data_IF_899648650979
#
_entry.id   IF_899648650979
#
_cell.length_a   1.000
_cell.length_b   1.000
_cell.length_c   1.000
_cell.angle_alpha   90.00
_cell.angle_beta   90.00
_cell.angle_gamma   90.00
#
_symmetry.space_group_name_H-M   'P 1'
#
loop_
_entity.id
_entity.type
_entity.pdbx_description
1 polymer ?
#
# COMPACT_ATOMS: atom_id res chain seq x y z
N UNK A 1 -7.64 -47.99 -27.89
CA UNK A 1 -6.77 -47.18 -27.28
C UNK A 1 -6.93 -46.30 -25.80
N UNK A 2 -5.74 -46.57 -24.91
CA UNK A 2 -6.08 -45.80 -23.75
C UNK A 2 -5.52 -44.55 -23.51
N UNK A 3 -6.71 -43.44 -23.65
CA UNK A 3 -6.16 -41.91 -23.46
C UNK A 3 -6.31 -41.56 -22.11
N UNK A 4 -4.83 -41.41 -21.74
CA UNK A 4 -3.89 -41.44 -20.28
C UNK A 4 -4.53 -39.87 -19.90
N UNK A 5 -5.69 -39.94 -19.25
CA UNK A 5 -6.39 -38.17 -19.03
C UNK A 5 -5.29 -38.07 -17.10
N UNK A 6 -4.53 -37.64 -17.32
CA UNK A 6 -4.27 -36.94 -16.01
C UNK A 6 -5.37 -36.11 -15.30
N UNK A 7 -5.85 -36.42 -14.68
CA UNK A 7 -6.50 -36.17 -13.47
C UNK A 7 -6.02 -34.89 -12.86
N UNK A 8 -5.78 -33.77 -12.96
CA UNK A 8 -5.44 -32.67 -12.03
C UNK A 8 -6.43 -32.69 -10.50
N UNK A 9 -5.91 -33.35 -9.81
CA UNK A 9 -6.59 -33.03 -8.51
C UNK A 9 -6.79 -31.67 -7.77
N UNK A 10 -7.81 -30.90 -8.07
CA UNK A 10 -8.18 -29.82 -7.33
C UNK A 10 -7.26 -29.78 -5.98
N UNK A 11 -6.73 -29.03 -5.72
CA UNK A 11 -6.29 -28.48 -4.27
C UNK A 11 -7.18 -28.22 -4.09
N UNK A 12 -8.06 -29.11 -2.75
CA UNK A 12 -9.38 -28.47 -2.20
C UNK A 12 -8.72 -27.32 -1.39
N UNK A 13 -8.66 -25.84 -1.61
CA UNK A 13 -8.28 -24.85 -0.67
C UNK A 13 -8.27 -25.17 0.55
N UNK A 14 -7.76 -25.18 1.88
CA UNK A 14 -8.13 -25.57 3.26
C UNK A 14 -8.10 -24.10 3.91
N UNK A 15 -7.59 -22.89 3.02
CA UNK A 15 -8.11 -21.59 3.67
C UNK A 15 -9.57 -21.61 4.49
N UNK A 16 -9.65 -20.95 5.47
CA UNK A 16 -10.67 -20.43 6.48
C UNK A 16 -11.22 -19.27 5.74
N UNK A 17 -12.39 -19.16 6.08
CA UNK A 17 -13.04 -18.15 5.77
C UNK A 17 -12.73 -17.02 5.93
N UNK A 18 -11.80 -16.46 7.43
CA UNK A 18 -11.42 -15.68 7.91
C UNK A 18 -10.11 -15.26 7.41
N UNK A 19 -9.10 -16.67 7.07
CA UNK A 19 -7.60 -16.08 6.23
C UNK A 19 -8.00 -16.02 4.64
N UNK A 20 -9.25 -16.04 4.08
CA UNK A 20 -9.78 -15.40 2.83
C UNK A 20 -10.55 -14.12 2.87
N UNK A 21 -11.28 -13.42 4.27
CA UNK A 21 -11.30 -12.18 4.24
C UNK A 21 -10.09 -11.55 4.58
N UNK A 22 -8.95 -11.54 5.79
CA UNK A 22 -7.64 -11.46 5.56
C UNK A 22 -6.75 -11.04 4.12
N UNK A 23 -6.96 -12.04 3.22
CA UNK A 23 -6.54 -11.89 2.31
C UNK A 23 -6.56 -11.04 1.25
N UNK A 24 -8.10 -11.01 1.14
CA UNK A 24 -9.11 -9.98 0.26
C UNK A 24 -9.64 -8.67 1.04
N UNK A 25 -8.70 -8.30 2.20
CA UNK A 25 -9.71 -7.22 2.53
C UNK A 25 -8.68 -6.10 2.60
N UNK A 26 -9.46 -4.94 1.82
CA UNK A 26 -8.38 -3.52 1.86
C UNK A 26 -8.16 -2.82 2.76
N UNK A 27 -8.41 -3.14 3.98
CA UNK A 27 -8.12 -2.34 5.55
C UNK A 27 -7.19 -3.13 5.77
N UNK A 28 -6.72 -2.16 7.27
CA UNK A 28 -5.79 -2.74 8.35
C UNK A 28 -6.59 -3.43 9.58
N UNK A 29 -6.92 -4.88 8.99
CA UNK A 29 -7.70 -5.86 10.61
C UNK A 29 -6.53 -6.16 11.36
N UNK A 30 -7.53 -6.42 12.56
CA UNK A 30 -7.18 -6.84 13.76
C UNK A 30 -6.45 -8.23 13.50
N UNK A 31 -6.61 -9.31 12.17
CA UNK A 31 -5.73 -10.24 12.44
C UNK A 31 -4.84 -10.99 12.77
N UNK A 32 -3.82 -9.26 12.69
CA UNK A 32 -1.97 -9.46 13.00
C UNK A 32 -2.62 -9.76 14.52
N UNK A 33 -3.33 -8.97 15.45
CA UNK A 33 -3.23 -9.20 16.94
C UNK A 33 -2.64 -10.86 17.13
N UNK A 34 -3.39 -11.71 16.89
CA UNK A 34 -3.73 -13.24 16.96
C UNK A 34 -3.33 -14.18 16.48
N UNK A 35 -2.11 -13.98 15.19
CA UNK A 35 -1.48 -14.62 14.52
C UNK A 35 0.51 -14.50 14.47
N UNK A 36 0.95 -15.56 14.63
CA UNK A 36 2.62 -14.88 14.10
C UNK A 36 2.65 -14.31 12.87
N UNK A 37 3.73 -13.26 12.71
CA UNK A 37 3.96 -13.10 11.62
C UNK A 37 4.68 -13.49 10.81
N UNK A 38 5.22 -14.64 10.88
CA UNK A 38 5.89 -15.91 9.42
C UNK A 38 4.72 -16.45 8.96
N UNK A 39 3.20 -16.53 10.18
CA UNK A 39 2.16 -17.43 9.62
C UNK A 39 1.70 -17.11 8.48
N UNK A 40 1.53 -15.28 9.10
CA UNK A 40 0.58 -14.50 8.21
C UNK A 40 1.68 -14.86 6.77
N UNK A 41 3.01 -14.14 6.85
CA UNK A 41 3.98 -14.49 5.58
C UNK A 41 3.70 -16.03 4.36
N UNK A 42 3.58 -16.40 5.39
CA UNK A 42 3.58 -18.01 4.52
C UNK A 42 2.06 -18.20 4.26
N UNK A 43 0.98 -17.51 4.98
CA UNK A 43 -0.28 -17.71 4.17
C UNK A 43 -0.03 -16.69 2.78
N UNK A 44 0.44 -15.41 3.10
CA UNK A 44 0.14 -14.77 1.91
C UNK A 44 1.32 -15.49 0.75
N UNK A 45 2.24 -16.21 1.20
CA UNK A 45 3.03 -16.64 -0.10
C UNK A 45 2.16 -17.88 -0.48
N UNK A 46 1.23 -18.57 0.31
CA UNK A 46 0.70 -19.82 -0.35
C UNK A 46 -0.08 -19.08 -1.18
N UNK A 47 -1.29 -18.32 -0.94
CA UNK A 47 -2.40 -17.77 -1.88
C UNK A 47 -2.03 -16.75 -2.36
N UNK A 48 -1.34 -15.68 -2.25
CA UNK A 48 -1.28 -14.34 -3.66
C UNK A 48 -1.18 -14.57 -5.15
N UNK A 49 -0.60 -15.68 -5.13
CA UNK A 49 -0.91 -15.77 -7.09
C UNK A 49 -2.57 -15.93 -7.48
N UNK A 50 -3.42 -16.55 -6.73
CA UNK A 50 -4.85 -16.52 -6.42
C UNK A 50 -5.50 -15.41 -6.22
N UNK A 51 -5.21 -14.55 -4.41
CA UNK A 51 -5.21 -12.88 -4.18
C UNK A 51 -4.97 -12.35 -5.77
N UNK A 52 -3.76 -12.56 -6.49
CA UNK A 52 -3.51 -11.10 -6.99
C UNK A 52 -4.28 -11.41 -8.36
N UNK A 53 -4.54 -12.37 -8.78
CA UNK A 53 -5.32 -13.37 -10.30
C UNK A 53 -7.08 -12.56 -10.20
N UNK A 54 -7.42 -12.83 -8.61
CA UNK A 54 -9.11 -12.42 -8.83
C UNK A 54 -8.80 -10.76 -8.63
N UNK A 55 -7.84 -10.15 -7.71
CA UNK A 55 -7.78 -8.78 -7.97
C UNK A 55 -7.55 -7.76 -8.81
N UNK A 56 -6.86 -8.15 -9.31
CA UNK A 56 -6.80 -7.63 -11.21
C UNK A 56 -7.81 -7.91 -11.92
N UNK A 57 -8.41 -8.87 -11.92
CA UNK A 57 -9.81 -9.00 -12.61
C UNK A 57 -11.20 -8.16 -12.02
N UNK A 58 -10.70 -7.95 -10.84
CA UNK A 58 -12.42 -7.43 -10.12
C UNK A 58 -11.83 -5.60 -9.83
N UNK A 59 -10.11 -5.33 -9.73
CA UNK A 59 -9.77 -4.40 -9.07
C UNK A 59 -8.85 -3.60 -10.01
N UNK A 60 -8.61 -3.70 -11.44
CA UNK A 60 -7.45 -3.71 -12.53
C UNK A 60 -6.87 -2.45 -12.15
N UNK A 61 -5.58 -2.41 -12.04
CA UNK A 61 -4.65 -1.57 -12.13
C UNK A 61 -4.12 -0.88 -10.41
N UNK A 62 -5.51 -1.84 -9.55
CA UNK A 62 -4.70 -1.51 -8.01
C UNK A 62 -4.12 -2.84 -7.42
N UNK A 63 -3.99 -2.47 -6.08
CA UNK A 63 -3.39 -4.45 -5.46
C UNK A 63 -4.16 -4.06 -3.71
N UNK A 64 -4.18 -5.74 -3.57
CA UNK A 64 -4.75 -5.96 -2.22
C UNK A 64 -3.57 -4.75 -1.05
N UNK A 65 -3.93 -4.63 0.11
CA UNK A 65 -3.49 -3.99 0.99
C UNK A 65 -2.09 -5.08 1.49
N UNK A 66 -2.44 -6.47 1.60
CA UNK A 66 -1.21 -7.22 1.70
C UNK A 66 -0.16 -7.15 0.81
N UNK A 67 -0.36 -6.69 -0.70
CA UNK A 67 0.65 -6.47 -1.04
C UNK A 67 1.43 -5.58 -1.43
N UNK A 68 1.35 -4.46 -0.73
CA UNK A 68 1.64 -3.55 -0.47
C UNK A 68 2.45 -3.61 0.59
N UNK A 69 1.94 -4.25 1.65
CA UNK A 69 2.93 -4.78 2.95
C UNK A 69 4.42 -5.58 2.65
N UNK A 70 4.02 -6.88 1.51
CA UNK A 70 5.11 -7.84 1.49
C UNK A 70 5.68 -7.64 0.09
N UNK A 71 5.26 -7.36 -0.80
CA UNK A 71 5.48 -7.61 -2.20
C UNK A 71 5.80 -6.53 -3.22
N UNK A 72 5.21 -4.97 -2.80
CA UNK A 72 5.39 -3.79 -3.30
C UNK A 72 6.78 -3.55 -3.27
N UNK A 73 7.61 -2.61 -4.49
CA UNK A 73 8.89 -2.47 -4.01
C UNK A 73 9.12 -1.80 -2.74
N UNK A 74 10.15 -1.94 -2.17
CA UNK A 74 11.42 -1.36 -1.43
C UNK A 74 11.73 -0.22 -0.82
N UNK A 75 11.47 0.27 -0.09
CA UNK A 75 11.89 2.39 -0.14
C UNK A 75 13.15 2.09 0.03
N UNK A 76 14.12 2.55 -0.90
CA UNK A 76 15.53 3.13 -0.32
C UNK A 76 15.35 4.05 0.80
N UNK A 77 15.02 3.71 1.77
CA UNK A 77 14.91 4.65 3.19
C UNK A 77 15.52 5.18 3.64
N UNK A 78 16.04 6.50 4.12
CA UNK A 78 17.40 7.11 4.73
C UNK A 78 17.57 6.58 5.89
N UNK A 79 16.57 5.78 6.91
CA UNK A 79 16.87 5.22 7.85
C UNK A 79 17.90 3.96 8.24
N UNK A 80 19.15 4.42 7.67
CA UNK A 80 20.28 3.38 8.08
C UNK A 80 20.50 3.08 9.44
N UNK A 81 20.41 1.76 9.83
CA UNK A 81 20.91 1.17 11.41
C UNK A 81 19.42 1.34 12.23
N UNK A 82 18.25 1.74 11.53
CA UNK A 82 17.07 1.29 12.09
C UNK A 82 16.46 -0.27 11.48
N UNK A 83 15.75 -0.93 13.14
CA UNK A 83 15.24 -2.24 12.75
C UNK A 83 14.52 -2.22 11.29
N UNK A 84 13.61 -0.94 11.30
CA UNK A 84 12.91 -0.52 9.93
C UNK A 84 13.14 -0.07 8.08
N UNK A 85 14.43 -0.22 8.74
CA UNK A 85 15.26 0.13 7.49
C UNK A 85 15.05 -1.13 6.26
N UNK A 86 14.46 -0.87 5.19
CA UNK A 86 14.38 -1.60 4.12
C UNK A 86 13.16 -2.38 4.41
N UNK A 87 12.59 -2.19 5.58
CA UNK A 87 11.12 -3.26 5.47
C UNK A 87 9.78 -2.41 4.87
N UNK A 88 9.83 -1.09 4.76
CA UNK A 88 8.76 -0.16 4.29
C UNK A 88 8.18 -0.28 2.59
N UNK A 89 7.16 -0.38 2.30
CA UNK A 89 7.37 -0.35 0.72
C UNK A 89 7.46 1.40 0.19
N UNK A 90 8.15 1.67 -0.79
CA UNK A 90 8.22 2.56 -1.63
C UNK A 90 6.79 3.52 -1.30
N UNK A 91 7.18 4.60 -0.80
CA UNK A 91 5.71 4.97 -0.68
C UNK A 91 5.62 5.91 -2.60
N UNK A 92 4.05 6.22 -2.23
CA UNK A 92 3.66 6.86 -3.60
C UNK A 92 4.14 8.01 -3.92
N UNK A 93 4.69 8.69 -4.98
CA UNK A 93 5.19 9.96 -5.13
C UNK A 93 4.08 10.88 -4.66
N UNK A 94 4.14 12.29 -3.96
CA UNK A 94 3.20 13.81 -3.76
C UNK A 94 3.54 14.41 -5.16
N UNK A 95 2.61 14.39 -5.55
CA UNK A 95 2.50 15.57 -7.34
C UNK A 95 1.79 16.78 -6.91
N UNK A 96 0.97 16.94 -5.91
CA UNK A 96 0.34 18.30 -5.83
C UNK A 96 0.39 18.45 -3.87
N UNK A 97 -0.40 20.06 -3.67
CA UNK A 97 -0.94 19.64 -2.20
C UNK A 97 0.31 20.16 -1.35
N UNK A 98 -0.30 20.60 -0.45
CA UNK A 98 0.52 21.17 1.16
C UNK A 98 0.55 20.08 2.14
N UNK A 99 1.25 20.11 3.09
CA UNK A 99 0.88 19.40 4.12
C UNK A 99 2.54 18.12 4.73
N UNK A 100 3.20 18.12 5.50
CA UNK A 100 4.15 17.78 6.09
C UNK A 100 3.81 16.31 6.45
N UNK A 101 4.14 15.15 5.90
CA UNK A 101 4.08 14.06 6.36
C UNK A 101 4.93 13.86 8.05
N UNK A 102 4.10 13.37 8.85
CA UNK A 102 4.26 13.51 10.60
C UNK A 102 6.40 12.68 10.70
N UNK A 103 6.14 11.79 10.29
CA UNK A 103 7.57 11.16 10.21
C UNK A 103 8.57 11.84 9.33
N UNK A 104 8.39 12.78 8.60
CA UNK A 104 9.77 13.34 8.23
C UNK A 104 10.35 14.95 8.95
N UNK A 105 9.17 15.05 9.84
CA UNK A 105 9.75 16.24 11.05
C UNK A 105 9.68 15.50 12.14
N UNK A 106 8.92 14.65 12.46
CA UNK A 106 8.93 13.70 13.67
C UNK A 106 9.61 12.96 13.67
N UNK A 107 10.26 12.70 15.43
CA UNK A 107 10.77 11.34 15.73
C UNK A 107 9.73 9.96 15.79
N UNK A 108 9.31 9.49 14.42
CA UNK A 108 8.01 8.95 14.60
C UNK A 108 8.44 8.04 13.59
N UNK A 109 8.07 6.69 13.42
CA UNK A 109 7.86 5.31 12.58
C UNK A 109 7.37 5.96 10.88
N UNK A 110 7.86 5.69 10.07
CA UNK A 110 6.95 6.01 9.18
C UNK A 110 5.60 4.99 9.11
N UNK A 111 4.66 5.05 8.25
CA UNK A 111 3.36 4.67 8.49
C UNK A 111 2.48 4.81 7.31
N UNK A 112 2.63 3.88 6.54
CA UNK A 112 1.74 3.68 5.14
C UNK A 112 0.30 3.45 5.00
N UNK A 113 -0.42 3.90 4.29
CA UNK A 113 -1.75 3.07 3.91
C UNK A 113 -1.60 2.89 1.89
N UNK A 114 -1.42 1.82 1.39
CA UNK A 114 -0.96 1.63 -0.04
C UNK A 114 -0.14 2.99 -0.50
N UNK A 115 1.02 2.91 0.09
CA UNK A 115 2.40 3.70 0.09
C UNK A 115 2.15 5.26 0.31
N UNK A 116 0.70 5.43 0.67
CA UNK A 116 0.16 7.10 1.07
C UNK A 116 0.79 6.92 2.52
N UNK A 117 1.01 8.28 2.96
CA UNK A 117 1.36 8.58 4.83
C UNK A 117 0.11 8.57 5.14
N UNK A 118 -0.17 7.47 6.25
CA UNK A 118 -1.36 7.80 7.27
C UNK A 118 -1.10 8.86 8.51
N UNK A 119 -0.10 9.73 8.63
CA UNK A 119 -0.28 11.02 9.57
C UNK A 119 0.33 12.10 8.60
N UNK A 120 0.01 13.44 8.81
CA UNK A 120 0.24 14.48 8.59
C UNK A 120 0.32 15.60 9.49
N UNK A 121 1.20 16.41 9.30
CA UNK A 121 0.91 17.85 10.37
C UNK A 121 -0.09 18.92 10.25
N UNK A 122 -1.13 18.27 11.78
CA UNK A 122 -2.14 19.09 12.01
C UNK A 122 -1.59 20.56 12.91
N UNK A 123 -2.59 21.30 12.75
CA UNK A 123 -2.36 22.92 13.28
C UNK A 123 -1.97 22.35 14.51
N UNK A 124 -2.33 21.56 15.52
CA UNK A 124 -2.05 21.49 17.03
C UNK A 124 -0.77 20.86 17.45
N UNK A 125 -0.37 20.30 16.26
CA UNK A 125 1.13 19.69 16.13
C UNK A 125 1.96 21.12 15.65
N UNK A 126 1.74 21.60 14.78
CA UNK A 126 2.27 22.89 14.90
C UNK A 126 3.29 23.49 15.72
N UNK A 127 1.75 23.98 16.41
CA UNK A 127 1.78 24.65 18.11
C UNK A 127 2.40 23.91 19.31
N UNK A 128 2.35 23.30 19.34
CA UNK A 128 2.66 21.79 20.55
C UNK A 128 4.39 21.70 20.05
N UNK A 129 4.64 21.86 18.95
CA UNK A 129 6.47 21.13 18.38
C UNK A 129 7.13 21.92 17.95
N UNK A 130 6.39 23.73 17.68
CA UNK A 130 6.58 24.34 17.31
C UNK A 130 8.42 25.14 17.37
N UNK A 131 9.09 24.74 18.43
CA UNK A 131 10.49 24.54 18.65
C UNK A 131 10.81 23.43 17.54
N UNK A 132 10.78 22.33 18.13
CA UNK A 132 10.87 21.00 16.87
C UNK A 132 10.88 21.38 14.97
N UNK A 133 10.18 22.60 14.90
CA UNK A 133 9.98 22.82 13.75
C UNK A 133 11.02 24.19 13.09
N UNK A 134 12.07 24.55 13.93
CA UNK A 134 12.62 26.08 13.88
C UNK A 134 13.42 25.51 12.51
N UNK A 135 13.31 26.02 11.16
CA UNK A 135 14.92 26.41 10.76
C UNK A 135 14.11 25.01 9.25
N UNK A 136 12.91 24.55 9.54
CA UNK A 136 12.42 23.24 8.83
C UNK A 136 11.71 23.72 7.94
N UNK A 137 11.04 23.21 6.79
CA UNK A 137 9.75 23.84 5.97
C UNK A 137 8.75 22.79 5.98
N UNK A 138 8.40 23.13 7.49
CA UNK A 138 7.00 22.42 8.00
C UNK A 138 5.94 22.91 7.25
N UNK A 139 4.88 22.49 7.10
CA UNK A 139 3.38 23.08 6.40
C UNK A 139 2.48 21.99 6.79
N UNK A 140 1.17 22.59 7.93
CA UNK A 140 -0.05 21.89 8.51
C UNK A 140 -0.45 20.76 6.68
N UNK A 141 -0.91 20.25 6.96
CA UNK A 141 -2.08 19.61 6.17
C UNK A 141 -3.00 20.70 5.41
N UNK A 142 -3.52 21.20 4.70
CA UNK A 142 -4.23 22.78 3.92
C UNK A 142 -5.72 21.88 3.70
N UNK A 143 -6.50 22.54 4.19
CA UNK A 143 -7.96 22.40 3.97
C UNK A 143 -7.94 22.42 2.56
N UNK A 144 -7.77 23.65 2.24
CA UNK A 144 -7.93 24.52 0.52
C UNK A 144 -7.15 23.40 -0.20
N UNK A 145 -5.61 23.12 0.02
CA UNK A 145 -4.62 22.22 -0.54
C UNK A 145 -4.34 21.20 -0.06
N UNK A 146 -5.02 20.13 -0.13
CA UNK A 146 -4.75 18.86 0.44
C UNK A 146 -3.69 18.09 -0.01
N UNK A 147 -2.73 17.24 0.63
CA UNK A 147 -1.59 16.53 -0.18
C UNK A 147 -2.04 15.92 -1.34
N UNK A 148 -1.83 15.77 -2.57
CA UNK A 148 -2.21 14.96 -3.86
C UNK A 148 -1.07 13.95 -4.17
N UNK A 149 -1.28 12.53 -4.43
CA UNK A 149 -0.48 11.39 -4.45
C UNK A 149 -0.85 11.07 -5.89
N UNK A 150 0.14 10.19 -6.68
CA UNK A 150 0.14 9.52 -7.46
C UNK A 150 -0.75 8.72 -7.20
N UNK A 151 -1.61 8.24 -8.34
CA UNK A 151 -2.37 6.77 -7.48
C UNK A 151 -1.66 5.63 -8.13
N UNK A 152 -2.66 4.30 -7.14
CA UNK A 152 -2.30 3.03 -7.39
C UNK A 152 -1.62 3.03 -8.86
N UNK A 153 -2.71 2.87 -10.02
CA UNK A 153 -2.62 2.69 -11.36
C UNK A 153 -0.59 3.31 -11.97
N UNK A 154 -0.99 4.59 -11.47
CA UNK A 154 0.58 5.49 -11.95
C UNK A 154 1.67 5.07 -10.97
N UNK A 155 1.44 4.20 -9.78
CA UNK A 155 2.91 3.97 -9.22
C UNK A 155 3.17 2.31 -9.82
N UNK A 156 1.88 1.66 -10.05
CA UNK A 156 2.27 0.33 -10.58
C UNK A 156 2.79 0.64 -12.19
N UNK A 157 2.38 1.43 -13.08
CA UNK A 157 2.77 1.76 -14.31
C UNK A 157 4.71 2.44 -13.92
N UNK A 158 4.86 3.05 -13.10
CA UNK A 158 6.22 3.91 -12.80
C UNK A 158 7.23 2.71 -12.85
N UNK A 159 6.60 1.80 -12.13
CA UNK A 159 7.30 0.56 -11.44
C UNK A 159 7.25 -0.74 -12.27
N UNK A 160 6.60 -0.49 -13.79
CA UNK A 160 6.74 -1.79 -14.44
C UNK A 160 6.17 -3.00 -14.00
N UNK A 161 4.58 -2.81 -13.29
CA UNK A 161 3.99 -3.90 -12.34
C UNK A 161 2.60 -4.31 -12.83
N UNK A 162 2.42 -3.22 -13.74
CA UNK A 162 1.19 -3.79 -14.59
C UNK A 162 1.18 -5.01 -15.75
N UNK A 163 0.00 -5.75 -15.55
CA UNK A 163 0.32 -6.93 -16.60
C UNK A 163 0.15 -6.64 -17.55
N UNK A 164 -0.12 -7.21 -18.76
CA UNK A 164 -0.25 -6.73 -20.05
C UNK A 164 -1.61 -6.27 -20.38
N UNK A 165 -2.75 -6.91 -19.46
CA UNK A 165 -4.26 -6.72 -19.38
C UNK A 165 -4.36 -5.58 -18.70
N UNK A 166 -3.87 -5.53 -17.44
CA UNK A 166 -3.91 -3.66 -17.16
C UNK A 166 -3.22 -3.04 -17.65
N UNK A 167 -2.21 -3.35 -18.35
CA UNK A 167 -1.66 -2.17 -19.41
C UNK A 167 -2.72 -1.61 -20.32
N UNK A 168 -3.24 -2.77 -21.22
CA UNK A 168 -4.47 -2.90 -21.96
C UNK A 168 -6.03 -2.02 -21.23
N UNK A 169 -6.28 -2.43 -19.97
CA UNK A 169 -7.34 -1.71 -19.41
C UNK A 169 -7.43 0.01 -19.18
N UNK A 170 -5.88 -0.23 -18.90
CA UNK A 170 -5.32 1.22 -18.36
C UNK A 170 -5.73 2.46 -19.68
N UNK A 171 -5.42 1.85 -20.90
CA UNK A 171 -5.15 2.37 -22.18
C UNK A 171 -6.43 3.14 -22.52
N UNK A 172 -7.39 2.53 -22.31
CA UNK A 172 -9.07 2.95 -22.18
C UNK A 172 -9.85 3.52 -21.04
N UNK A 173 -8.85 3.22 -19.77
CA UNK A 173 -9.48 4.24 -18.49
C UNK A 173 -8.56 4.74 -17.61
N UNK A 174 -8.06 5.68 -18.78
CA UNK A 174 -7.11 6.87 -18.09
C UNK A 174 -7.60 7.72 -16.78
N UNK A 175 -8.70 7.79 -16.51
CA UNK A 175 -8.99 8.38 -15.02
C UNK A 175 -8.26 7.77 -14.15
N UNK A 176 -8.10 6.61 -14.02
CA UNK A 176 -7.05 5.78 -12.77
C UNK A 176 -5.94 6.18 -12.98
N UNK A 177 -5.42 7.27 -13.48
CA UNK A 177 -3.90 7.84 -13.68
C UNK A 177 -3.90 9.16 -12.64
N UNK A 178 -5.55 9.58 -12.48
CA UNK A 178 -5.92 10.76 -11.92
C UNK A 178 -5.16 10.80 -10.38
N UNK A 179 -4.58 11.91 -9.77
CA UNK A 179 -4.46 12.04 -8.32
C UNK A 179 -5.24 12.00 -7.12
N UNK A 180 -4.64 10.95 -6.21
CA UNK A 180 -5.90 10.84 -5.30
C UNK A 180 -5.07 12.24 -3.85
N UNK A 181 -6.52 12.22 -3.29
CA UNK A 181 -6.24 13.42 -2.62
C UNK A 181 -6.48 13.02 -1.44
N UNK A 182 -5.41 13.08 -0.68
CA UNK A 182 -5.80 12.69 1.06
C UNK A 182 -7.19 13.82 1.78
N UNK A 183 -7.71 12.77 2.46
CA UNK A 183 -8.49 13.56 2.93
C UNK A 183 -8.10 12.99 4.72
N UNK A 184 -8.33 13.71 5.75
CA UNK A 184 -8.59 13.00 7.16
C UNK A 184 -9.37 13.21 7.13
N UNK A 185 -9.96 12.01 7.99
CA UNK A 185 -11.11 12.19 8.94
C UNK A 185 -11.37 13.11 9.71
N UNK A 186 -11.72 13.81 10.32
CA UNK A 186 -11.79 15.03 11.78
C UNK A 186 -11.91 14.29 12.90
#
# INVERSE_FOLDING_TARGET
>A
MPTNRTRRSRKVSTVTDEEREWLYADDKDNFLFFHDEKEILNLWKSYRDEVLTFWTQNKPCTRPLRWWDYEAPRWNDPFEGCFIHGTMPEPRQRIGGIGTPSYEVLAIKPCFYKGIPTSFINEWEMKFYADSFKGKNVSPMGDNDPPTFESEAAYLQRHDLLTPQEKKYLASHRKLLEPEIVITED
#
